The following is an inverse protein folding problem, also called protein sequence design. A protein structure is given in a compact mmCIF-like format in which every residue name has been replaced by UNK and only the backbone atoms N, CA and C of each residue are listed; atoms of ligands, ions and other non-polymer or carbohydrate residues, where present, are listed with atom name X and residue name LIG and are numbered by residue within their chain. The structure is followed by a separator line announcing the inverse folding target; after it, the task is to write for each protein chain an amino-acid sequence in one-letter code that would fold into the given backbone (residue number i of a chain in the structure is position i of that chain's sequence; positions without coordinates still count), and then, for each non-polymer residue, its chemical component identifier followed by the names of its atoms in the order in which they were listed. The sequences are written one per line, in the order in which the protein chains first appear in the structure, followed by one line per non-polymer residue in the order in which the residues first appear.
data_IF_725856521954
#
_entry.id   IF_725856521954
#
_cell.length_a   1.000
_cell.length_b   1.000
_cell.length_c   1.000
_cell.angle_alpha   90.00
_cell.angle_beta   90.00
_cell.angle_gamma   90.00
#
_symmetry.space_group_name_H-M   'P 1'
#
loop_
_entity.id
_entity.type
_entity.pdbx_description
1 polymer ?
#
# COMPACT_ATOMS: atom_id res chain seq x y z
N UNK A 1 5.61 12.75 65.81
CA UNK A 1 5.10 12.78 64.81
C UNK A 1 6.58 12.93 63.71
N UNK A 2 7.38 13.64 63.89
CA UNK A 2 8.21 14.10 62.90
C UNK A 2 9.00 12.50 62.37
N UNK A 3 9.01 11.99 63.30
CA UNK A 3 9.44 10.56 62.75
C UNK A 3 8.70 9.36 62.04
N UNK A 4 7.02 9.81 62.20
CA UNK A 4 6.09 9.27 61.35
C UNK A 4 6.22 9.98 60.28
N UNK A 5 6.12 11.17 59.89
CA UNK A 5 5.96 12.09 58.49
C UNK A 5 7.04 11.64 57.96
N UNK A 6 8.24 11.80 58.37
CA UNK A 6 9.77 11.43 57.60
C UNK A 6 9.38 9.80 57.30
N UNK A 7 8.93 8.77 57.71
CA UNK A 7 8.72 7.34 57.32
C UNK A 7 7.93 7.41 55.98
N UNK A 8 6.93 8.34 56.17
CA UNK A 8 5.89 8.10 55.18
C UNK A 8 6.13 9.02 53.96
N UNK A 9 7.24 10.24 54.07
CA UNK A 9 7.29 11.15 52.98
C UNK A 9 8.71 10.51 52.15
N UNK A 10 9.62 9.32 53.05
CA UNK A 10 10.83 8.62 52.45
C UNK A 10 10.40 7.17 52.06
N UNK A 11 9.31 7.24 51.47
CA UNK A 11 9.46 6.08 50.89
C UNK A 11 9.85 5.52 49.87
N UNK A 12 11.15 5.00 49.51
CA UNK A 12 11.76 4.77 48.02
C UNK A 12 11.00 3.95 47.12
N UNK A 13 10.92 4.74 46.06
CA UNK A 13 9.62 3.92 45.23
C UNK A 13 11.16 4.09 43.56
N UNK A 14 11.12 2.90 43.08
CA UNK A 14 11.90 2.43 42.08
C UNK A 14 11.27 3.42 40.71
N UNK A 15 12.38 3.72 39.79
CA UNK A 15 11.60 4.77 38.55
C UNK A 15 10.86 3.55 37.73
N UNK A 16 9.91 3.91 36.92
CA UNK A 16 9.51 3.11 35.79
C UNK A 16 10.05 3.66 34.64
N UNK A 17 10.43 2.81 34.04
CA UNK A 17 11.26 2.64 32.82
C UNK A 17 10.35 2.34 31.16
N UNK A 18 10.52 3.60 30.68
CA UNK A 18 9.82 3.36 29.31
C UNK A 18 10.95 2.88 28.22
N UNK A 19 10.75 1.88 27.54
CA UNK A 19 12.00 1.32 26.87
C UNK A 19 11.63 1.93 25.65
N UNK A 20 13.18 2.06 24.70
CA UNK A 20 13.31 2.51 23.45
C UNK A 20 12.30 1.93 22.59
N UNK A 21 12.09 2.57 21.46
CA UNK A 21 10.82 2.32 20.32
C UNK A 21 11.35 2.88 18.92
N UNK A 22 12.02 1.97 18.14
CA UNK A 22 11.59 2.37 16.69
C UNK A 22 10.61 2.85 15.99
N UNK A 23 10.57 3.40 14.90
CA UNK A 23 9.59 3.64 13.82
C UNK A 23 9.94 3.96 12.45
N UNK A 24 8.81 3.69 11.67
CA UNK A 24 9.53 3.74 10.14
C UNK A 24 8.26 4.52 9.61
N UNK A 25 8.88 5.15 8.57
CA UNK A 25 7.13 5.84 7.66
C UNK A 25 7.82 5.64 6.16
N UNK A 26 7.09 5.09 5.08
CA UNK A 26 7.56 5.82 3.40
C UNK A 26 6.78 7.13 3.29
N UNK A 27 8.32 7.70 2.96
CA UNK A 27 7.52 9.57 2.37
C UNK A 27 7.14 9.90 1.31
N UNK A 28 7.59 8.59 0.37
CA UNK A 28 7.11 8.84 -1.55
C UNK A 28 7.36 7.50 -2.03
N UNK A 29 6.59 7.35 -2.82
CA UNK A 29 6.31 6.22 -3.45
C UNK A 29 5.55 4.87 -3.10
N UNK A 30 4.51 5.22 -1.92
CA UNK A 30 3.62 4.17 -1.38
C UNK A 30 2.49 4.13 -2.26
N UNK A 31 1.37 3.41 -1.69
CA UNK A 31 0.04 3.55 -2.97
C UNK A 31 -0.22 2.21 -3.43
N UNK A 32 -1.45 1.96 -4.54
CA UNK A 32 -1.90 0.90 -5.07
C UNK A 32 -1.26 1.14 -6.34
N UNK A 33 -1.06 0.53 -7.18
CA UNK A 33 -0.55 1.09 -8.36
C UNK A 33 -1.11 -0.72 -9.75
N UNK A 34 -0.96 -0.17 -10.39
CA UNK A 34 -1.24 -1.35 -11.63
C UNK A 34 0.30 -2.12 -11.68
N UNK A 35 0.35 -3.61 -11.26
CA UNK A 35 0.93 -4.52 -11.26
C UNK A 35 2.02 -4.24 -12.47
N UNK A 36 3.61 -3.95 -12.08
CA UNK A 36 4.36 -3.83 -13.05
C UNK A 36 4.92 -2.86 -13.11
N UNK A 37 4.74 -1.62 -12.23
CA UNK A 37 4.84 -0.16 -12.13
C UNK A 37 6.19 -0.43 -11.38
N UNK A 38 7.09 0.29 -11.74
CA UNK A 38 8.02 0.62 -10.74
C UNK A 38 7.93 2.17 -9.92
N UNK A 39 8.48 1.79 -8.58
CA UNK A 39 8.19 2.81 -8.02
C UNK A 39 9.76 3.00 -7.44
N UNK A 40 9.79 4.43 -6.70
CA UNK A 40 11.27 4.62 -5.70
C UNK A 40 10.26 4.83 -4.67
N UNK A 41 10.21 4.08 -3.69
CA UNK A 41 10.27 4.24 -2.38
C UNK A 41 11.39 4.96 -1.10
N UNK A 42 11.09 5.76 -1.15
CA UNK A 42 11.84 6.67 0.19
C UNK A 42 11.32 6.47 1.54
N UNK A 43 12.02 6.69 2.45
CA UNK A 43 11.84 6.45 3.92
C UNK A 43 12.42 7.31 4.52
N UNK A 44 11.64 7.68 5.92
CA UNK A 44 11.83 8.03 7.66
C UNK A 44 12.22 6.98 8.50
N UNK A 45 13.08 6.48 9.46
CA UNK A 45 12.86 5.93 10.59
C UNK A 45 13.73 6.94 11.89
N UNK A 46 13.24 6.33 12.87
CA UNK A 46 13.84 7.07 13.98
C UNK A 46 13.51 6.24 15.04
N UNK A 47 14.76 6.07 16.44
CA UNK A 47 14.11 5.91 17.42
C UNK A 47 14.14 6.56 18.26
N UNK A 48 12.92 6.61 19.59
CA UNK A 48 13.00 7.05 20.56
C UNK A 48 13.34 6.36 21.63
N UNK A 49 14.17 7.54 22.64
CA UNK A 49 15.66 7.46 23.86
C UNK A 49 14.60 5.88 24.93
N UNK A 50 13.41 6.54 24.56
CA UNK A 50 12.85 5.93 26.13
C UNK A 50 12.58 6.89 27.09
N UNK A 51 12.56 6.93 28.48
CA UNK A 51 12.48 7.63 29.43
C UNK A 51 12.50 7.03 30.99
N UNK A 52 12.82 7.32 32.16
CA UNK A 52 12.29 6.97 33.28
C UNK A 52 11.91 8.17 34.16
N UNK A 53 10.94 7.67 34.51
CA UNK A 53 10.27 8.26 35.83
C UNK A 53 11.23 9.20 36.89
N UNK A 54 12.08 9.13 37.15
CA UNK A 54 12.92 9.53 38.06
C UNK A 54 14.67 9.24 37.71
N UNK A 55 15.37 10.12 37.68
CA UNK A 55 16.98 10.29 37.53
C UNK A 55 17.22 11.19 36.49
N UNK A 56 18.18 10.69 35.35
CA UNK A 56 19.41 10.96 34.04
C UNK A 56 18.11 10.87 33.15
N UNK A 57 18.24 11.55 32.12
CA UNK A 57 17.64 10.91 30.55
C UNK A 57 18.54 9.96 30.67
N UNK A 58 17.69 8.90 29.77
CA UNK A 58 18.25 7.90 29.25
C UNK A 58 19.42 7.68 28.67
N UNK A 59 20.35 8.71 27.75
CA UNK A 59 21.08 8.91 26.78
C UNK A 59 21.18 7.50 26.03
N UNK A 60 19.97 6.91 25.65
CA UNK A 60 19.73 6.37 24.52
C UNK A 60 19.64 6.86 23.49
N UNK A 61 20.72 6.55 22.34
CA UNK A 61 21.05 6.96 20.98
C UNK A 61 21.17 5.61 20.25
N UNK A 62 20.06 5.99 18.91
CA UNK A 62 20.36 5.28 17.58
C UNK A 62 21.87 4.92 17.26
N UNK A 63 22.16 3.74 17.20
CA UNK A 63 22.85 3.01 16.04
C UNK A 63 22.97 2.93 14.98
N UNK A 64 23.12 1.65 14.40
CA UNK A 64 22.97 0.85 12.81
C UNK A 64 21.50 1.26 12.44
N UNK A 65 21.13 1.85 11.50
CA UNK A 65 19.75 1.91 11.33
C UNK A 65 19.97 0.87 9.83
N UNK A 66 18.93 -0.03 9.68
CA UNK A 66 19.12 -1.10 8.86
C UNK A 66 17.46 -1.32 8.13
N UNK A 67 17.44 -0.55 7.18
CA UNK A 67 15.72 -0.90 6.44
C UNK A 67 15.73 -1.97 5.31
N UNK A 68 14.59 -2.80 5.51
CA UNK A 68 14.82 -3.77 4.73
C UNK A 68 13.09 -3.18 3.77
N UNK A 69 12.98 -3.74 2.15
CA UNK A 69 12.41 -3.74 1.60
C UNK A 69 12.26 -4.27 0.13
N UNK A 70 11.18 -5.54 -0.08
CA UNK A 70 11.12 -6.21 -1.53
C UNK A 70 13.04 -7.20 -1.12
N UNK A 71 13.48 -7.83 -0.11
CA UNK A 71 14.36 -8.43 -0.04
C UNK A 71 15.70 -7.59 -0.35
N UNK A 72 15.72 -6.25 -0.60
CA UNK A 72 16.87 -5.48 -0.66
C UNK A 72 17.37 -4.65 1.26
N UNK A 73 18.40 -4.01 1.29
CA UNK A 73 18.76 -3.40 2.24
C UNK A 73 19.01 -2.32 2.39
N UNK A 74 18.85 -1.03 2.95
CA UNK A 74 19.81 -0.03 3.61
C UNK A 74 19.79 0.38 4.41
N UNK A 75 20.95 0.93 4.66
CA UNK A 75 22.10 1.57 5.80
C UNK A 75 21.52 2.97 5.78
N UNK A 76 21.19 3.54 7.14
CA UNK A 76 20.90 5.12 7.61
C UNK A 76 19.37 5.53 7.79
N UNK A 77 19.19 6.52 8.57
CA UNK A 77 17.91 6.76 9.11
C UNK A 77 16.91 7.33 8.18
N UNK A 78 17.03 7.43 6.90
CA UNK A 78 16.42 7.85 5.76
C UNK A 78 17.36 7.14 4.33
N UNK A 79 16.58 7.12 3.45
CA UNK A 79 16.96 6.61 2.31
C UNK A 79 15.87 6.45 1.06
N UNK A 80 16.39 5.71 0.10
CA UNK A 80 15.34 5.23 -1.22
C UNK A 80 15.78 3.96 -1.56
N UNK A 81 14.88 3.09 -1.89
CA UNK A 81 15.19 2.05 -2.62
C UNK A 81 14.33 2.34 -4.02
N UNK A 82 15.48 2.22 -4.76
CA UNK A 82 14.88 2.60 -6.37
C UNK A 82 14.43 1.48 -7.21
N UNK A 83 13.78 1.93 -8.14
CA UNK A 83 12.86 0.89 -9.21
C UNK A 83 12.31 -0.45 -8.75
N UNK A 84 11.51 -0.33 -7.63
CA UNK A 84 11.04 -1.31 -6.94
C UNK A 84 9.59 -1.50 -7.76
N UNK A 85 9.56 -2.58 -8.32
CA UNK A 85 8.14 -3.00 -9.03
C UNK A 85 6.96 -3.37 -7.95
N UNK A 86 5.62 -2.62 -8.23
CA UNK A 86 4.66 -2.94 -7.71
C UNK A 86 4.13 -4.46 -8.10
N UNK A 87 4.15 -5.41 -7.16
CA UNK A 87 4.20 -6.93 -7.13
C UNK A 87 3.57 -7.07 -6.00
N UNK A 88 2.58 -7.34 -5.91
CA UNK A 88 1.53 -7.97 -4.72
C UNK A 88 1.17 -6.47 -3.81
N UNK A 89 1.62 -7.04 -2.38
CA UNK A 89 1.57 -6.06 -0.90
C UNK A 89 3.03 -5.96 -0.64
N UNK A 90 3.92 -5.01 -0.45
CA UNK A 90 5.43 -4.99 -0.07
C UNK A 90 5.26 -3.97 0.96
N UNK A 91 5.93 -4.41 2.17
CA UNK A 91 6.06 -3.69 2.90
C UNK A 91 7.33 -3.50 3.67
N UNK A 92 7.99 -2.10 4.03
CA UNK A 92 8.84 -1.46 4.64
C UNK A 92 8.99 -1.97 5.94
N UNK A 93 10.11 -2.43 6.44
CA UNK A 93 10.97 -2.78 8.18
C UNK A 93 11.76 -1.99 8.60
N UNK A 94 12.09 -1.52 9.40
CA UNK A 94 13.38 -1.00 9.55
C UNK A 94 14.17 -1.98 11.07
N UNK A 95 15.59 -2.16 11.38
CA UNK A 95 15.86 -2.66 12.87
C UNK A 95 17.08 -1.56 12.83
N UNK A 96 17.26 -1.12 13.94
CA UNK A 96 17.92 0.26 14.62
C UNK A 96 18.39 -0.75 15.98
N UNK A 97 19.66 -0.57 16.20
CA UNK A 97 20.85 -0.49 17.05
C UNK A 97 20.78 0.30 18.18
N UNK A 98 21.01 -0.22 19.40
CA UNK A 98 20.98 0.79 20.40
C UNK A 98 21.96 0.54 21.41
N UNK A 99 22.57 1.53 21.77
CA UNK A 99 23.45 1.71 23.33
C UNK A 99 22.65 1.04 24.38
N UNK A 100 23.72 0.77 25.18
CA UNK A 100 23.02 1.01 27.20
C UNK A 100 22.39 2.41 27.48
N UNK A 101 21.43 2.38 28.28
CA UNK A 101 20.91 3.63 28.62
C UNK A 101 21.91 3.65 30.41
N UNK A 102 21.73 4.96 30.58
CA UNK A 102 22.28 5.72 31.99
C UNK A 102 21.18 4.71 33.07
N UNK A 103 21.91 4.46 34.17
CA UNK A 103 21.45 4.07 35.51
C UNK A 103 20.39 5.13 36.03
N UNK A 104 19.11 4.60 36.34
CA UNK A 104 18.11 5.76 36.18
C UNK A 104 18.12 5.44 38.01
N UNK A 105 17.64 6.80 38.29
CA UNK A 105 17.76 6.74 39.84
C UNK A 105 16.22 6.51 40.84
N UNK A 106 16.02 6.26 42.14
CA UNK A 106 14.83 5.74 42.58
C UNK A 106 14.56 7.54 43.25
N UNK A 107 13.23 8.00 43.73
CA UNK A 107 12.56 9.36 43.93
C UNK A 107 13.47 9.97 45.14
N UNK A 108 14.13 8.99 45.92
CA UNK A 108 15.37 9.80 46.79
C UNK A 108 16.47 10.09 46.10
N UNK A 109 16.81 9.92 44.92
CA UNK A 109 18.05 10.17 43.80
C UNK A 109 19.14 9.03 43.96
N UNK A 110 18.83 7.78 44.57
CA UNK A 110 19.61 6.57 44.98
C UNK A 110 20.09 5.86 43.61
N UNK A 111 21.18 5.64 43.09
CA UNK A 111 20.62 4.60 41.68
C UNK A 111 20.14 2.96 41.88
N UNK A 112 19.48 3.28 40.62
CA UNK A 112 19.06 1.82 40.79
C UNK A 112 18.97 1.24 39.32
N UNK A 113 19.79 0.20 39.43
CA UNK A 113 20.74 -0.23 38.04
C UNK A 113 19.15 -1.83 37.58
N UNK A 114 18.60 -2.14 38.04
CA UNK A 114 17.16 -2.90 37.93
C UNK A 114 16.71 -2.05 36.93
N UNK A 115 16.62 -0.97 36.83
CA UNK A 115 15.92 -0.06 35.96
C UNK A 115 16.61 -0.09 34.24
N UNK A 116 17.71 -0.13 34.94
CA UNK A 116 18.87 0.39 33.11
C UNK A 116 17.97 -0.48 32.17
N UNK A 117 18.01 0.29 31.10
CA UNK A 117 17.80 0.45 29.57
C UNK A 117 19.13 -0.56 29.16
N UNK A 118 19.10 -1.97 28.48
CA UNK A 118 19.89 -2.86 28.32
C UNK A 118 20.15 -2.17 26.59
N UNK A 119 21.36 -2.69 25.95
CA UNK A 119 22.16 -2.20 24.94
C UNK A 119 20.67 -3.26 23.68
N UNK A 120 21.01 -2.69 22.64
CA UNK A 120 19.66 -3.71 21.94
C UNK A 120 19.24 -3.06 20.64
N UNK A 121 18.16 -4.30 19.79
CA UNK A 121 17.62 -3.93 18.94
C UNK A 121 16.43 -3.75 18.97
N UNK A 122 15.85 -2.83 18.31
CA UNK A 122 14.40 -2.58 17.75
C UNK A 122 14.25 -2.17 16.49
N UNK A 123 12.68 -2.77 16.41
CA UNK A 123 12.63 -3.20 14.65
C UNK A 123 11.03 -2.27 14.75
N UNK A 124 10.60 -1.87 13.64
CA UNK A 124 9.09 -1.21 13.17
C UNK A 124 9.17 -1.69 11.43
N UNK A 125 7.41 -1.34 11.61
CA UNK A 125 7.08 -1.63 10.20
C UNK A 125 6.37 -0.70 10.11
N UNK A 126 6.55 0.25 8.35
CA UNK A 126 6.26 1.41 7.85
C UNK A 126 4.24 0.77 8.09
N UNK A 127 3.33 1.70 8.45
CA UNK A 127 2.32 1.75 8.05
C UNK A 127 1.59 1.43 6.96
N UNK A 128 2.29 2.41 6.01
CA UNK A 128 2.28 2.19 4.59
C UNK A 128 2.80 1.01 3.95
N UNK A 129 2.36 0.98 2.70
CA UNK A 129 3.05 -0.23 1.76
C UNK A 129 2.86 0.38 0.06
N UNK A 130 3.53 -0.27 -0.51
CA UNK A 130 3.19 -0.50 -1.88
C UNK A 130 2.65 -1.84 -2.86
N UNK A 131 1.25 -1.10 -3.10
CA UNK A 131 0.50 -2.51 -3.49
C UNK A 131 0.79 -2.48 -5.48
N UNK A 132 0.69 -3.78 -5.86
CA UNK A 132 0.72 -3.82 -7.28
C UNK A 132 -0.28 -4.92 -7.35
N UNK A 133 -1.68 -4.39 -8.35
CA UNK A 133 -2.50 -4.66 -8.35
C UNK A 133 -3.36 -4.86 -10.09
N UNK A 134 -3.69 -6.04 -10.46
CA UNK A 134 -4.16 -6.12 -11.67
C UNK A 134 -5.53 -4.85 -11.75
N UNK A 135 -5.51 -4.48 -12.78
CA UNK A 135 -6.05 -3.31 -14.12
C UNK A 135 -7.16 -4.27 -14.53
N UNK A 136 -8.71 -3.57 -14.65
CA UNK A 136 -9.66 -3.46 -15.59
C UNK A 136 -9.45 -2.87 -16.47
N UNK A 137 -9.88 -2.92 -17.99
CA UNK A 137 -9.97 -1.91 -19.20
C UNK A 137 -10.97 -1.94 -19.69
N UNK A 138 -11.33 -0.75 -20.41
CA UNK A 138 -12.98 -0.79 -20.58
C UNK A 138 -12.54 1.03 -21.62
N UNK A 139 -13.90 0.59 -22.64
CA UNK A 139 -13.65 1.72 -23.11
C UNK A 139 -14.21 1.21 -24.72
N UNK A 140 -14.20 2.33 -25.73
CA UNK A 140 -14.56 1.79 -27.29
C UNK A 140 -12.88 1.41 -27.83
N UNK A 141 -13.29 0.28 -28.66
CA UNK A 141 -12.30 -0.07 -29.90
C UNK A 141 -12.87 -0.17 -30.98
N UNK A 142 -12.19 0.08 -32.28
CA UNK A 142 -12.56 0.04 -33.63
C UNK A 142 -13.18 -1.49 -33.53
N UNK A 143 -14.26 -1.95 -34.71
CA UNK A 143 -14.69 -2.89 -34.83
C UNK A 143 -14.14 -4.33 -35.31
N UNK A 144 -12.68 -3.59 -36.40
CA UNK A 144 -12.00 -4.64 -36.97
C UNK A 144 -10.58 -4.87 -35.77
N UNK A 145 -10.65 -3.92 -34.68
CA UNK A 145 -9.54 -3.92 -33.74
C UNK A 145 -9.50 -5.55 -33.10
N UNK A 146 -7.85 -6.19 -33.06
CA UNK A 146 -8.50 -7.56 -32.56
C UNK A 146 -8.02 -7.29 -30.76
N UNK A 147 -8.51 -8.40 -30.40
CA UNK A 147 -8.89 -8.27 -28.82
C UNK A 147 -7.47 -9.19 -28.27
N UNK A 148 -6.27 -8.24 -28.20
CA UNK A 148 -4.91 -8.96 -27.66
C UNK A 148 -4.80 -7.83 -26.68
N UNK A 149 -3.55 -8.16 -26.33
CA UNK A 149 -2.85 -7.10 -24.81
C UNK A 149 -2.42 -6.11 -25.21
N UNK A 150 -1.82 -5.64 -26.49
CA UNK A 150 -1.64 -4.69 -26.87
C UNK A 150 -2.86 -3.59 -27.15
N UNK A 151 -3.93 -4.49 -27.85
CA UNK A 151 -5.07 -3.50 -27.93
C UNK A 151 -5.90 -2.66 -26.89
N UNK A 152 -6.32 -4.25 -25.68
CA UNK A 152 -6.60 -3.96 -24.80
C UNK A 152 -5.93 -2.88 -23.59
N UNK A 153 -4.77 -2.97 -23.45
CA UNK A 153 -3.66 -2.08 -22.91
C UNK A 153 -4.24 -0.13 -22.81
N UNK A 154 -4.44 -0.41 -24.08
CA UNK A 154 -4.70 1.25 -24.66
C UNK A 154 -5.91 1.57 -24.48
N UNK A 155 -6.89 0.95 -23.84
CA UNK A 155 -8.23 1.10 -23.08
C UNK A 155 -8.34 2.04 -21.82
N UNK A 156 -9.20 2.90 -21.52
CA UNK A 156 -9.02 3.25 -19.90
C UNK A 156 -9.20 2.42 -18.91
N UNK A 157 -8.35 1.88 -17.79
CA UNK A 157 -8.02 1.18 -16.82
C UNK A 157 -8.36 2.03 -15.49
N UNK A 158 -8.73 0.87 -14.56
CA UNK A 158 -8.63 1.11 -12.88
C UNK A 158 -8.37 -0.04 -12.52
N UNK A 159 -7.54 0.39 -11.10
CA UNK A 159 -7.82 -0.76 -10.42
C UNK A 159 -8.84 -1.74 -9.39
N UNK A 160 -8.63 -2.97 -9.93
CA UNK A 160 -9.81 -3.99 -9.86
C UNK A 160 -10.15 -4.12 -8.52
N UNK A 161 -9.87 -3.51 -7.32
CA UNK A 161 -10.82 -3.03 -5.97
C UNK A 161 -11.57 -2.30 -6.38
N UNK A 162 -11.71 -1.47 -7.20
CA UNK A 162 -12.77 -0.88 -7.83
C UNK A 162 -13.90 -1.30 -8.52
N UNK A 163 -14.66 -2.24 -7.28
CA UNK A 163 -15.70 -2.58 -7.98
C UNK A 163 -16.76 -2.39 -8.72
N UNK A 164 -17.05 -0.88 -9.30
CA UNK A 164 -17.56 -0.60 -10.07
C UNK A 164 -16.80 1.02 -11.37
N UNK A 165 -17.02 0.52 -12.60
CA UNK A 165 -16.33 1.54 -13.70
C UNK A 165 -17.12 2.63 -13.58
N UNK A 166 -17.02 3.89 -13.45
CA UNK A 166 -17.54 5.09 -13.42
C UNK A 166 -18.18 4.96 -15.27
N UNK A 167 -19.17 6.04 -15.15
CA UNK A 167 -19.40 6.46 -16.17
C UNK A 167 -18.23 6.74 -17.39
N UNK A 168 -18.36 6.06 -18.37
CA UNK A 168 -17.40 6.30 -19.68
C UNK A 168 -18.40 5.96 -21.25
N UNK A 169 -17.79 6.91 -21.72
CA UNK A 169 -18.50 7.11 -23.29
C UNK A 169 -18.44 5.68 -24.40
N UNK A 170 -18.99 5.72 -25.01
CA UNK A 170 -19.00 4.62 -26.28
C UNK A 170 -17.60 5.16 -27.11
N UNK A 171 -17.85 6.53 -27.78
CA UNK A 171 -16.91 6.83 -28.72
C UNK A 171 -18.77 6.72 -30.17
N UNK A 172 -17.98 7.01 -31.29
CA UNK A 172 -18.46 7.53 -32.59
C UNK A 172 -18.71 6.42 -33.65
N UNK A 173 -18.94 5.77 -34.56
CA UNK A 173 -19.00 5.38 -35.43
C UNK A 173 -18.78 3.40 -35.57
N UNK A 174 -17.62 3.00 -36.40
CA UNK A 174 -17.52 1.80 -36.03
C UNK A 174 -16.68 1.07 -35.17
N UNK A 175 -17.02 1.32 -34.05
CA UNK A 175 -16.75 0.23 -32.75
C UNK A 175 -17.38 -0.32 -32.01
N UNK A 176 -16.60 -0.71 -31.19
CA UNK A 176 -17.07 -2.26 -30.11
C UNK A 176 -16.95 -1.26 -28.63
N UNK A 177 -17.56 -1.56 -27.94
CA UNK A 177 -17.54 -1.27 -26.25
C UNK A 177 -16.90 -2.81 -26.22
N UNK A 178 -15.82 -2.27 -25.14
CA UNK A 178 -15.03 -3.73 -24.45
C UNK A 178 -14.77 -3.25 -22.77
N UNK A 179 -15.19 -4.22 -22.66
CA UNK A 179 -14.93 -4.42 -20.81
C UNK A 179 -13.84 -5.90 -20.85
N UNK A 180 -12.56 -5.55 -20.28
CA UNK A 180 -11.52 -6.80 -20.00
C UNK A 180 -11.60 -6.77 -18.52
N UNK A 181 -11.37 -7.97 -18.16
CA UNK A 181 -11.17 -8.20 -16.14
C UNK A 181 -10.07 -9.24 -16.46
N UNK A 182 -9.72 -9.70 -14.79
CA UNK A 182 -8.62 -10.65 -14.87
C UNK A 182 -9.84 -12.09 -14.71
N UNK A 183 -9.48 -12.81 -15.02
CA UNK A 183 -10.30 -13.83 -15.20
C UNK A 183 -10.87 -15.18 -14.04
N UNK A 184 -10.23 -14.47 -12.90
CA UNK A 184 -11.09 -14.68 -11.50
C UNK A 184 -12.21 -13.45 -11.49
N UNK A 185 -12.67 -12.59 -11.94
CA UNK A 185 -13.65 -11.66 -11.68
C UNK A 185 -14.58 -11.80 -12.78
N UNK A 186 -15.94 -11.01 -13.61
CA UNK A 186 -16.55 -11.01 -14.14
C UNK A 186 -17.43 -9.88 -14.26
N UNK A 187 -18.30 -9.30 -15.65
CA UNK A 187 -19.28 -8.37 -15.50
C UNK A 187 -19.88 -9.22 -14.72
N UNK A 188 -21.36 -8.27 -13.61
CA UNK A 188 -21.90 -8.41 -13.29
C UNK A 188 -23.25 -7.66 -13.89
N UNK A 189 -22.50 -6.63 -14.05
CA UNK A 189 -24.24 -5.69 -14.36
C UNK A 189 -23.20 -4.41 -15.31
N UNK A 190 -24.34 -3.89 -16.75
CA UNK A 190 -23.77 -3.00 -16.95
C UNK A 190 -25.26 -2.07 -17.17
N UNK A 191 -24.85 -0.63 -16.85
CA UNK A 191 -25.97 0.50 -17.13
C UNK A 191 -25.62 1.37 -18.19
N UNK A 192 -26.63 1.98 -18.87
CA UNK A 192 -26.17 3.06 -20.06
C UNK A 192 -27.00 4.35 -19.19
N UNK A 193 -26.23 5.51 -18.29
CA UNK A 193 -26.55 6.11 -17.66
C UNK A 193 -27.23 7.12 -18.80
N UNK A 194 -27.22 7.02 -20.25
CA UNK A 194 -27.30 7.93 -21.61
C UNK A 194 -28.79 7.56 -21.54
N UNK A 195 -28.78 6.13 -21.28
CA UNK A 195 -30.66 5.69 -21.40
C UNK A 195 -31.48 5.89 -19.98
N UNK A 196 -31.16 6.55 -19.07
CA UNK A 196 -31.77 6.63 -18.25
C UNK A 196 -31.30 5.29 -17.13
N UNK A 197 -30.54 5.08 -17.44
CA UNK A 197 -29.77 3.62 -16.55
C UNK A 197 -30.49 2.57 -16.62
N UNK A 198 -30.97 2.58 -18.47
CA UNK A 198 -31.07 0.90 -18.84
C UNK A 198 -30.35 -0.11 -18.38
N UNK A 199 -30.84 -1.44 -17.88
CA UNK A 199 -30.12 -2.21 -18.35
C UNK A 199 -29.37 -2.79 -19.75
N UNK A 200 -27.94 -2.97 -19.81
CA UNK A 200 -27.56 -3.36 -21.15
C UNK A 200 -26.55 -4.74 -20.97
N UNK A 201 -26.46 -5.07 -19.51
CA UNK A 201 -26.20 -6.21 -19.20
C UNK A 201 -25.90 -7.23 -20.25
N UNK A 202 -27.21 -7.80 -20.68
CA UNK A 202 -27.12 -9.12 -22.07
C UNK A 202 -26.88 -8.89 -23.11
N UNK A 203 -26.10 -7.08 -23.70
CA UNK A 203 -26.00 -6.74 -24.41
C UNK A 203 -24.60 -7.11 -24.62
N UNK A 204 -23.46 -7.04 -23.23
CA UNK A 204 -22.20 -7.27 -23.76
C UNK A 204 -22.19 -9.10 -23.41
N UNK A 205 -21.14 -9.57 -24.47
CA UNK A 205 -21.43 -11.05 -24.69
C UNK A 205 -19.95 -10.91 -24.40
N UNK A 206 -19.75 -12.28 -22.92
CA UNK A 206 -18.73 -12.51 -22.98
C UNK A 206 -17.58 -13.63 -23.99
N UNK A 207 -16.67 -13.09 -24.43
CA UNK A 207 -15.67 -13.91 -25.74
C UNK A 207 -15.42 -15.23 -24.98
N UNK A 208 -15.37 -16.56 -26.24
CA UNK A 208 -14.76 -17.30 -26.09
C UNK A 208 -13.44 -17.25 -25.36
N UNK A 209 -12.99 -18.14 -24.41
CA UNK A 209 -11.29 -18.01 -24.08
C UNK A 209 -11.22 -16.64 -23.30
N UNK A 210 -9.81 -16.60 -22.86
CA UNK A 210 -9.29 -15.76 -22.09
C UNK A 210 -8.58 -15.42 -23.19
N UNK A 211 -8.25 -13.66 -22.98
CA UNK A 211 -7.12 -13.01 -23.63
C UNK A 211 -5.72 -12.75 -22.77
N UNK A 212 -4.49 -13.13 -22.90
CA UNK A 212 -3.39 -12.86 -22.06
C UNK A 212 -2.90 -11.28 -22.12
N UNK A 213 -3.62 -10.23 -21.27
CA UNK A 213 -2.96 -9.31 -20.74
C UNK A 213 -1.68 -8.60 -19.51
N UNK A 214 -0.81 -8.18 -20.29
CA UNK A 214 0.60 -7.87 -19.52
C UNK A 214 -0.09 -6.43 -18.59
N UNK A 215 1.07 -6.57 -17.30
CA UNK A 215 0.87 -5.79 -16.48
C UNK A 215 1.60 -4.56 -17.33
N UNK A 216 1.91 -3.56 -15.60
CA UNK A 216 2.34 -2.20 -16.80
C UNK A 216 4.07 -2.92 -17.38
N UNK A 217 4.49 -1.90 -18.27
CA UNK A 217 6.15 -1.74 -18.44
C UNK A 217 6.19 -2.90 -18.64
N UNK A 218 5.34 -3.78 -19.33
CA UNK A 218 5.56 -5.59 -19.93
C UNK A 218 5.43 -6.59 -18.45
N UNK A 219 5.30 -6.15 -17.42
CA UNK A 219 5.05 -7.17 -16.86
C UNK A 219 4.68 -8.46 -17.03
N UNK A 220 4.80 -9.61 -16.44
CA UNK A 220 3.95 -10.40 -16.59
C UNK A 220 2.66 -10.89 -16.84
N UNK A 221 1.74 -11.40 -18.24
CA UNK A 221 1.11 -11.33 -18.87
C UNK A 221 0.28 -12.18 -17.98
N UNK A 222 -1.31 -12.05 -17.56
CA UNK A 222 -2.80 -13.00 -17.12
C UNK A 222 -3.63 -12.81 -17.68
N UNK A 223 -4.67 -14.28 -17.51
CA UNK A 223 -5.99 -14.20 -18.34
C UNK A 223 -6.47 -13.53 -18.14
N UNK A 224 -7.22 -12.78 -18.73
CA UNK A 224 -8.57 -11.75 -19.02
C UNK A 224 -9.88 -12.58 -19.48
N UNK A 225 -10.88 -12.07 -18.97
CA UNK A 225 -12.22 -12.33 -19.54
C UNK A 225 -12.18 -11.40 -19.99
N UNK A 226 -12.99 -11.49 -21.11
CA UNK A 226 -13.19 -9.63 -22.00
C UNK A 226 -14.86 -10.06 -22.74
N UNK A 227 -15.51 -9.37 -22.62
CA UNK A 227 -16.95 -8.47 -22.67
C UNK A 227 -16.77 -8.11 -23.98
N UNK A 228 -17.61 -7.87 -24.63
CA UNK A 228 -17.99 -7.19 -26.48
C UNK A 228 -19.30 -6.97 -26.28
N UNK A 229 -19.87 -5.48 -26.52
CA UNK A 229 -20.83 -5.23 -26.86
C UNK A 229 -20.61 -4.43 -28.47
N UNK A 230 -21.31 -4.88 -29.23
CA UNK A 230 -21.09 -4.84 -31.01
C UNK A 230 -22.29 -4.37 -31.78
N UNK A 231 -23.03 -3.33 -31.10
CA UNK A 231 -23.89 -2.72 -31.99
C UNK A 231 -23.86 -2.46 -33.49
N UNK A 232 -24.73 -3.19 -34.98
CA UNK A 232 -24.34 -1.85 -35.96
C UNK A 232 -23.93 -0.74 -36.09
N UNK A 233 -24.91 0.21 -35.10
CA UNK A 233 -24.06 1.62 -34.93
C UNK A 233 -23.94 2.11 -33.31
N UNK A 234 -22.99 3.24 -33.05
CA UNK A 234 -23.47 3.41 -31.42
C UNK A 234 -23.68 4.65 -31.84
N UNK A 235 -24.39 5.22 -31.39
CA UNK A 235 -24.18 6.87 -30.98
C UNK A 235 -23.15 7.53 -29.84
N UNK A 236 -22.60 8.72 -30.32
CA UNK A 236 -21.29 9.22 -29.98
C UNK A 236 -21.59 9.96 -28.33
N UNK A 237 -23.28 9.94 -27.72
CA UNK A 237 -24.04 10.36 -26.76
C UNK A 237 -24.29 8.94 -25.89
N UNK A 238 -23.99 7.76 -26.35
CA UNK A 238 -24.03 6.82 -24.88
C UNK A 238 -22.73 6.49 -24.14
N UNK A 239 -23.17 6.00 -23.23
CA UNK A 239 -22.56 5.92 -22.13
C UNK A 239 -22.54 4.84 -21.19
N UNK A 240 -21.63 4.20 -20.26
CA UNK A 240 -22.06 2.71 -19.73
C UNK A 240 -21.51 2.73 -18.63
N UNK A 241 -21.92 2.24 -17.29
CA UNK A 241 -21.07 2.20 -15.98
C UNK A 241 -21.38 0.69 -15.83
N UNK A 242 -19.96 -0.05 -15.52
CA UNK A 242 -20.05 -1.58 -15.46
C UNK A 242 -19.93 -2.12 -13.87
N UNK A 243 -20.79 -2.74 -13.08
CA UNK A 243 -20.43 -3.46 -12.11
C UNK A 243 -19.68 -4.74 -12.31
N UNK A 244 -18.55 -4.89 -11.74
CA UNK A 244 -17.52 -6.40 -11.54
C UNK A 244 -17.82 -7.14 -10.25
N UNK A 245 -17.68 -8.30 -10.29
CA UNK A 245 -17.51 -9.06 -9.14
C UNK A 245 -16.81 -10.40 -9.11
#
# INVERSE_FOLDING_TARGET
VEEFMASILAKEANPNTTQPAASVKITGGNGTFEIGTHKNISYSASLSAGSYTYGPATGVVAGTVTASFDGKTNEGATGTFENVVADGTKELSVSITHNEGAVPKTNLGNPYAGGKIAAGTKSAKAPQTLVGVRHMFYGPMTTDAELNSENIRKLKHEATSKKTIGTFGAGAGAVKVVVAVPANMKVTKVLMPSAMNADATASFVKQAGSVQVEGAEGFTAAAYNVWVYQPASIDSTETYAVTIG
#
